data_IF_109525971688
#
_entry.id   IF_109525971688
#
_cell.length_a   1.000
_cell.length_b   1.000
_cell.length_c   1.000
_cell.angle_alpha   90.00
_cell.angle_beta   90.00
_cell.angle_gamma   90.00
#
_symmetry.space_group_name_H-M   'P 1'
#
loop_
_entity.id
_entity.type
_entity.pdbx_description
1 polymer ?
#
# COMPACT_ATOMS: atom_id res chain seq x y z
N UNK A 1 20.75 1.60 -2.64
CA UNK A 1 20.71 2.37 -3.74
C UNK A 1 19.75 2.39 -4.63
N UNK A 2 18.91 3.29 -4.96
CA UNK A 2 17.38 3.22 -5.62
C UNK A 2 17.64 3.21 -7.23
N UNK A 3 16.45 2.02 -7.59
CA UNK A 3 16.46 1.60 -9.53
C UNK A 3 15.30 2.03 -9.67
N UNK A 4 14.86 1.88 -11.04
CA UNK A 4 13.78 2.09 -11.45
C UNK A 4 13.07 0.92 -11.76
N UNK A 5 11.50 0.99 -11.14
CA UNK A 5 10.82 -0.58 -11.70
C UNK A 5 10.43 -0.47 -12.80
N UNK A 6 9.96 -1.79 -13.53
CA UNK A 6 9.04 -1.54 -14.72
C UNK A 6 7.18 -0.78 -13.90
N UNK A 7 7.00 0.21 -14.80
CA UNK A 7 5.54 0.67 -14.64
C UNK A 7 4.77 -0.71 -15.30
N UNK A 8 3.58 -0.64 -14.04
CA UNK A 8 2.45 -1.52 -14.18
C UNK A 8 1.15 -0.61 -13.66
N UNK A 9 0.35 -1.45 -14.78
CA UNK A 9 -1.00 -1.13 -14.46
C UNK A 9 -2.01 -1.96 -13.56
N UNK A 10 -3.57 -1.61 -13.40
CA UNK A 10 -4.04 -2.43 -12.20
C UNK A 10 -3.93 -3.70 -12.67
N UNK A 11 -4.33 -4.14 -13.91
CA UNK A 11 -4.44 -5.56 -14.68
C UNK A 11 -2.78 -6.43 -13.84
N UNK A 12 -2.00 -5.61 -13.24
CA UNK A 12 -0.99 -6.64 -13.16
C UNK A 12 -1.61 -7.18 -11.21
N UNK A 13 -2.28 -6.75 -10.77
CA UNK A 13 -2.82 -7.24 -9.74
C UNK A 13 -3.63 -8.80 -9.86
N UNK A 14 -4.16 -9.15 -11.14
CA UNK A 14 -4.17 -10.58 -11.25
C UNK A 14 -3.05 -11.28 -12.00
N UNK A 15 -1.87 -10.58 -12.38
CA UNK A 15 -1.05 -11.38 -13.23
C UNK A 15 0.46 -11.14 -12.62
N UNK A 16 0.48 -11.11 -10.93
CA UNK A 16 1.59 -10.75 -10.35
C UNK A 16 2.46 -12.34 -10.01
N UNK A 17 3.68 -12.65 -10.44
CA UNK A 17 4.55 -13.41 -9.52
C UNK A 17 4.20 -13.92 -7.99
N UNK A 18 4.43 -12.82 -7.36
CA UNK A 18 3.62 -12.76 -6.23
C UNK A 18 2.04 -11.88 -5.68
N UNK A 19 1.62 -12.20 -5.14
CA UNK A 19 -0.05 -11.40 -4.71
C UNK A 19 -0.33 -11.72 -3.29
N UNK A 20 0.01 -10.88 -2.57
CA UNK A 20 -0.37 -11.32 -1.11
C UNK A 20 -1.53 -10.27 -0.63
N UNK A 21 -2.46 -10.84 -0.05
CA UNK A 21 -3.51 -10.00 0.22
C UNK A 21 -3.79 -10.29 1.67
N UNK A 22 -3.89 -8.93 2.04
CA UNK A 22 -4.29 -8.77 3.81
C UNK A 22 -5.67 -8.12 4.11
N UNK A 23 -6.50 -7.84 4.86
CA UNK A 23 -7.91 -7.14 4.86
C UNK A 23 -8.41 -7.58 6.35
N UNK A 24 -9.41 -6.29 6.62
CA UNK A 24 -9.73 -6.25 7.99
C UNK A 24 -11.02 -5.09 8.02
N UNK A 25 -11.86 -5.73 9.24
CA UNK A 25 -12.85 -4.33 8.96
C UNK A 25 -12.33 -3.62 10.12
N UNK A 26 -13.10 -2.13 9.40
CA UNK A 26 -12.67 -0.64 10.87
C UNK A 26 -14.30 -0.08 11.26
N UNK A 27 -14.56 0.36 11.67
CA UNK A 27 -15.34 1.48 12.48
C UNK A 27 -15.77 2.40 11.53
N UNK A 28 -14.41 2.67 10.86
CA UNK A 28 -14.31 4.19 10.08
C UNK A 28 -15.44 3.60 8.95
N UNK A 29 -16.00 4.76 8.54
CA UNK A 29 -16.63 4.77 7.71
C UNK A 29 -15.58 4.96 5.79
N UNK A 30 -16.38 4.15 4.82
CA UNK A 30 -15.30 3.86 3.56
C UNK A 30 -14.68 5.63 3.31
N UNK A 31 -15.41 6.66 3.00
CA UNK A 31 -15.10 7.40 3.39
C UNK A 31 -14.06 8.43 3.77
N UNK A 32 -14.32 7.97 5.32
CA UNK A 32 -13.45 8.39 6.31
C UNK A 32 -12.15 7.63 5.35
N UNK A 33 -11.79 6.30 5.88
CA UNK A 33 -10.41 5.37 5.34
C UNK A 33 -10.21 5.96 3.93
N UNK A 34 -10.98 6.29 2.94
CA UNK A 34 -10.36 6.40 1.68
C UNK A 34 -9.74 8.51 1.85
N UNK A 35 -10.50 8.69 2.39
CA UNK A 35 -9.96 10.55 3.03
C UNK A 35 -7.58 10.04 3.87
N UNK A 36 -7.99 8.99 4.49
CA UNK A 36 -6.89 8.71 5.17
C UNK A 36 -5.38 8.14 4.35
N UNK A 37 -6.47 7.35 2.95
CA UNK A 37 -5.44 6.62 2.30
C UNK A 37 -4.83 7.56 1.33
N UNK A 38 -5.73 8.30 0.48
CA UNK A 38 -5.32 9.44 -0.78
C UNK A 38 -5.25 10.79 -0.57
N UNK A 39 -5.73 11.02 0.80
CA UNK A 39 -6.08 12.87 0.76
C UNK A 39 -5.17 13.74 1.76
N UNK A 40 -4.67 12.61 3.05
CA UNK A 40 -3.99 12.95 3.82
C UNK A 40 -2.59 12.31 3.90
N UNK A 41 -2.02 12.09 2.88
CA UNK A 41 -0.97 11.41 2.57
C UNK A 41 0.17 11.76 3.52
N UNK A 42 0.41 13.04 3.87
CA UNK A 42 1.58 12.87 5.30
C UNK A 42 1.13 12.43 6.35
N UNK A 43 -0.26 11.61 6.68
CA UNK A 43 -0.60 11.74 7.73
C UNK A 43 -0.77 9.56 8.22
N UNK A 44 -0.10 9.44 7.02
CA UNK A 44 0.38 7.72 6.40
C UNK A 44 1.44 7.45 7.76
N UNK A 45 2.64 8.28 8.61
CA UNK A 45 3.35 8.08 9.39
C UNK A 45 2.47 8.13 10.99
N UNK A 46 1.39 8.60 10.88
CA UNK A 46 0.31 8.03 12.00
C UNK A 46 -0.18 7.38 12.76
N UNK A 47 -0.73 6.22 11.37
CA UNK A 47 -1.64 5.56 11.85
C UNK A 47 -0.78 4.34 10.87
N UNK A 48 -0.12 4.20 9.91
CA UNK A 48 0.79 2.88 8.98
C UNK A 48 2.14 2.46 10.15
N UNK A 49 2.29 1.29 10.56
CA UNK A 49 3.18 1.27 11.17
C UNK A 49 4.35 0.99 9.79
N UNK A 50 5.63 1.03 10.15
CA UNK A 50 6.61 1.05 9.66
C UNK A 50 6.99 2.25 9.07
N UNK A 51 5.66 2.88 8.23
CA UNK A 51 5.76 4.29 7.66
C UNK A 51 6.35 5.65 8.24
N UNK A 52 7.84 6.14 8.09
CA UNK A 52 8.65 6.82 8.34
C UNK A 52 8.12 8.48 8.06
N UNK A 53 7.60 8.45 6.83
CA UNK A 53 7.09 10.06 6.13
C UNK A 53 6.71 9.49 5.01
N UNK A 54 5.63 9.84 4.27
CA UNK A 54 4.57 10.37 3.25
C UNK A 54 4.74 11.73 2.85
N UNK A 55 5.20 11.79 1.66
CA UNK A 55 5.28 13.06 1.24
C UNK A 55 4.08 13.34 -0.60
N UNK A 56 3.26 13.86 -0.74
CA UNK A 56 2.81 13.85 -1.84
C UNK A 56 3.73 14.48 -2.94
N UNK A 57 3.60 13.86 -4.24
CA UNK A 57 4.74 14.80 -5.56
C UNK A 57 3.41 14.73 -6.73
N UNK A 58 3.60 15.52 -7.47
CA UNK A 58 2.66 15.00 -8.99
C UNK A 58 2.81 14.58 -9.29
N UNK A 59 1.28 13.98 -9.41
CA UNK A 59 0.94 12.65 -9.64
C UNK A 59 0.82 11.27 -8.61
N UNK A 60 1.40 11.62 -7.57
CA UNK A 60 1.73 10.66 -6.66
C UNK A 60 2.29 10.73 -5.65
N UNK A 61 3.34 9.98 -4.92
CA UNK A 61 4.07 9.86 -3.56
C UNK A 61 5.60 10.07 -3.30
N UNK A 62 6.16 10.01 -2.11
CA UNK A 62 7.69 9.79 -1.93
C UNK A 62 7.36 9.70 -0.74
N UNK A 63 7.58 8.13 -0.47
CA UNK A 63 7.38 7.48 0.97
C UNK A 63 8.88 6.43 1.68
N UNK A 64 8.90 6.96 2.75
CA UNK A 64 10.11 6.35 3.49
C UNK A 64 9.90 5.73 5.01
N UNK A 65 10.22 4.34 4.49
CA UNK A 65 9.95 3.17 5.77
C UNK A 65 10.80 3.34 6.78
N UNK A 66 10.24 2.67 7.89
CA UNK A 66 11.86 2.13 8.92
C UNK A 66 12.26 1.22 8.07
N UNK A 67 14.03 1.65 8.40
CA UNK A 67 14.69 0.88 7.83
C UNK A 67 15.45 1.27 6.55
N UNK A 68 15.03 2.21 6.40
CA UNK A 68 15.96 3.02 5.51
C UNK A 68 15.34 2.68 4.07
N UNK A 69 14.26 2.03 3.79
CA UNK A 69 13.51 1.74 2.49
C UNK A 69 12.88 3.36 1.52
N UNK A 70 12.51 3.42 0.97
CA UNK A 70 12.24 4.43 0.00
C UNK A 70 11.91 4.28 -1.42
N UNK A 71 10.53 4.62 -1.36
CA UNK A 71 9.64 4.67 -2.85
C UNK A 71 9.27 5.82 -3.17
N UNK A 72 9.23 6.19 -4.25
CA UNK A 72 8.86 7.16 -5.56
C UNK A 72 7.65 6.46 -6.24
N UNK A 73 6.64 6.87 -6.00
CA UNK A 73 4.94 6.48 -6.33
C UNK A 73 4.52 6.59 -7.14
N UNK A 74 3.81 6.41 -8.28
CA UNK A 74 2.77 7.13 -8.67
C UNK A 74 1.44 6.51 -8.73
N UNK A 75 0.18 7.38 -8.44
CA UNK A 75 -1.00 7.11 -8.41
C UNK A 75 -2.08 6.72 -9.53
N UNK A 76 -2.37 5.43 -9.85
CA UNK A 76 -2.62 4.87 -10.70
C UNK A 76 -3.97 4.62 -10.88
N UNK A 77 -4.74 4.67 -9.61
CA UNK A 77 -6.36 4.78 -9.56
C UNK A 77 -6.90 5.52 -8.05
N UNK A 78 -7.56 6.31 -7.90
CA UNK A 78 -8.51 6.55 -7.13
C UNK A 78 -9.45 7.11 -7.02
N UNK A 79 -10.58 6.52 -6.86
CA UNK A 79 -12.19 6.17 -7.15
C UNK A 79 -12.67 6.13 -5.55
N UNK A 80 -12.94 7.36 -5.18
CA UNK A 80 -13.46 7.51 -4.15
C UNK A 80 -14.53 7.06 -3.81
N UNK A 81 -15.27 6.27 -2.70
CA UNK A 81 -14.97 6.08 -1.83
C UNK A 81 -14.16 4.61 -1.60
N UNK A 82 -14.06 3.94 -2.90
CA UNK A 82 -13.89 2.65 -3.40
C UNK A 82 -12.43 2.30 -3.77
N UNK A 83 -11.72 2.72 -4.41
CA UNK A 83 -9.97 2.31 -4.95
C UNK A 83 -9.33 3.18 -4.73
N UNK A 84 -7.98 3.08 -4.34
CA UNK A 84 -7.00 3.66 -3.97
C UNK A 84 -5.81 2.75 -4.49
N UNK A 85 -4.95 3.16 -5.51
CA UNK A 85 -3.57 2.27 -5.97
C UNK A 85 -2.77 2.96 -6.52
N UNK A 86 -1.94 2.42 -6.34
CA UNK A 86 -0.22 3.11 -7.12
C UNK A 86 0.63 2.19 -7.03
N UNK A 87 1.61 2.45 -8.21
CA UNK A 87 2.42 1.59 -8.47
C UNK A 87 3.97 2.21 -8.00
N UNK A 88 5.03 1.41 -7.55
CA UNK A 88 6.25 1.95 -7.15
C UNK A 88 7.25 2.52 -8.61
N UNK A 89 7.55 3.33 -9.20
CA UNK A 89 8.21 3.90 -10.07
C UNK A 89 9.79 3.67 -9.56
N UNK A 90 10.45 4.21 -8.61
CA UNK A 90 11.64 3.52 -8.17
C UNK A 90 11.98 3.10 -6.97
N UNK A 91 12.47 2.53 -5.92
CA UNK A 91 12.69 1.95 -4.61
C UNK A 91 13.93 1.43 -4.78
N UNK A 92 14.74 1.26 -3.90
CA UNK A 92 16.26 1.34 -2.82
C UNK A 92 16.29 -0.63 -2.51
N UNK A 93 15.28 -1.11 -2.74
CA UNK A 93 14.65 -2.57 -2.30
C UNK A 93 15.44 -3.73 -3.36
N UNK A 94 16.59 -4.44 -2.94
CA UNK A 94 17.70 -5.63 -4.07
C UNK A 94 16.02 -6.68 -4.81
N UNK A 95 16.31 -6.38 -5.92
CA UNK A 95 15.97 -7.17 -6.82
C UNK A 95 14.34 -7.10 -7.18
N UNK A 96 13.86 -5.66 -6.58
CA UNK A 96 12.42 -5.36 -7.13
C UNK A 96 12.96 -5.03 -8.35
N UNK A 97 11.42 -5.72 -9.55
CA UNK A 97 10.81 -5.25 -10.64
C UNK A 97 9.92 -4.61 -11.03
N UNK A 98 8.80 -5.14 -10.05
CA UNK A 98 7.08 -4.20 -10.29
C UNK A 98 6.78 -4.42 -9.17
N UNK A 99 5.86 -3.65 -8.62
CA UNK A 99 5.70 -2.86 -7.67
C UNK A 99 4.15 -2.42 -7.62
N UNK A 100 3.02 -2.80 -7.32
CA UNK A 100 1.80 -2.37 -7.72
C UNK A 100 1.26 -2.65 -5.85
N UNK A 101 0.59 -1.72 -5.55
CA UNK A 101 -0.78 -1.78 -4.04
C UNK A 101 -2.26 -1.24 -4.25
N UNK A 102 -3.18 -1.89 -4.19
CA UNK A 102 -4.20 -1.74 -4.53
C UNK A 102 -5.41 -1.93 -2.91
N UNK A 103 -5.53 -0.97 -2.95
CA UNK A 103 -6.87 -0.63 -1.69
C UNK A 103 -8.04 -0.93 -2.22
N UNK A 104 -8.95 -1.68 -1.18
CA UNK A 104 -10.33 -2.08 -1.73
C UNK A 104 -11.27 -1.84 -0.71
N UNK A 105 -12.28 -0.63 -1.27
CA UNK A 105 -13.28 -0.36 0.56
C UNK A 105 -14.54 -0.81 -0.17
N UNK A 106 -15.16 -1.35 1.08
CA UNK A 106 -16.42 -2.00 0.66
C UNK A 106 -17.23 -1.71 1.90
N UNK A 107 -18.15 -0.85 1.95
CA UNK A 107 -18.99 -0.56 3.13
C UNK A 107 -19.60 -2.25 3.79
N UNK A 108 -19.22 -1.66 5.04
CA UNK A 108 -19.70 -2.68 6.04
C UNK A 108 -20.38 -2.64 7.32
N UNK A 109 -21.62 -2.59 7.52
CA UNK A 109 -23.12 -2.37 8.33
C UNK A 109 -21.99 -1.01 8.14
N UNK A 110 -22.15 -0.04 9.51
CA UNK A 110 -21.71 1.77 9.48
C UNK A 110 -20.21 1.84 9.04
N UNK A 111 -19.68 0.88 8.95
CA UNK A 111 -18.05 0.76 8.91
C UNK A 111 -17.56 0.19 7.46
N UNK A 112 -16.25 -0.25 7.57
CA UNK A 112 -15.51 -0.08 6.25
C UNK A 112 -14.56 -1.73 6.05
N UNK A 113 -15.03 -2.61 5.37
CA UNK A 113 -13.85 -4.28 4.90
C UNK A 113 -13.13 -3.15 4.03
N UNK A 114 -11.40 -3.49 4.79
CA UNK A 114 -10.78 -3.09 3.94
C UNK A 114 -10.12 -4.08 3.61
N UNK A 115 -9.87 -3.83 1.73
CA UNK A 115 -8.40 -5.34 1.41
C UNK A 115 -7.04 -4.58 0.80
N UNK A 116 -6.43 -4.57 1.00
CA UNK A 116 -5.42 -5.01 0.50
C UNK A 116 -4.48 -5.50 0.09
N UNK A 117 -3.93 -5.07 -1.14
CA UNK A 117 -3.37 -6.20 -2.19
C UNK A 117 -2.12 -5.69 -2.92
N UNK A 118 -0.92 -6.28 -2.25
CA UNK A 118 0.60 -5.97 -3.01
C UNK A 118 0.41 -7.07 -4.34
N UNK A 119 0.87 -6.86 -5.15
CA UNK A 119 0.78 -7.11 -6.81
C UNK A 119 2.69 -7.11 -6.79
N UNK A 120 3.36 -8.12 -6.53
CA UNK A 120 5.04 -8.04 -6.75
C UNK A 120 5.58 -8.93 -7.86
N UNK A 121 7.23 -8.29 -8.43
CA UNK A 121 7.74 -9.07 -8.72
C UNK A 121 9.08 -8.73 -9.10
N UNK A 122 9.95 -9.35 -8.90
CA UNK A 122 11.81 -9.39 -8.83
C UNK A 122 12.30 -10.38 -9.00
N UNK A 123 13.25 -10.49 -8.70
CA UNK A 123 14.25 -11.85 -8.66
C UNK A 123 13.28 -13.07 -7.71
N UNK A 124 14.43 -14.06 -7.81
CA UNK A 124 13.97 -15.75 -7.46
C UNK A 124 14.19 -15.30 -5.47
N UNK A 125 15.49 -14.58 -5.03
CA UNK A 125 15.31 -14.35 -3.52
C UNK A 125 14.54 -13.10 -3.65
N UNK A 126 14.08 -12.10 -3.97
CA UNK A 126 13.53 -10.67 -3.40
C UNK A 126 11.73 -11.50 -3.10
N UNK A 127 11.29 -12.51 -4.67
CA UNK A 127 10.14 -12.91 -4.39
C UNK A 127 10.06 -14.07 -3.36
N UNK A 128 10.95 -14.48 -2.64
CA UNK A 128 11.09 -15.65 -1.60
C UNK A 128 11.26 -14.34 -0.19
N UNK A 129 11.59 -13.49 -0.39
CA UNK A 129 11.68 -12.57 1.08
C UNK A 129 10.31 -12.02 1.06
N UNK A 130 9.41 -11.60 -0.21
CA UNK A 130 8.19 -11.43 0.31
C UNK A 130 7.27 -11.91 0.64
N UNK A 131 7.12 -13.60 0.26
CA UNK A 131 6.23 -14.49 0.54
C UNK A 131 6.73 -15.03 2.57
N UNK A 132 7.69 -15.04 2.43
CA UNK A 132 8.33 -14.84 4.14
C UNK A 132 8.58 -13.58 4.90
N UNK A 133 7.87 -12.65 4.49
CA UNK A 133 7.62 -11.63 5.08
C UNK A 133 6.42 -11.43 5.11
N UNK A 134 5.44 -11.86 4.56
CA UNK A 134 4.21 -11.72 3.97
C UNK A 134 3.12 -11.53 5.71
N UNK A 135 3.39 -12.52 6.78
CA UNK A 135 2.39 -12.65 8.19
C UNK A 135 3.27 -11.44 8.58
N UNK A 136 4.34 -10.68 8.60
CA UNK A 136 4.76 -9.39 9.41
C UNK A 136 3.79 -8.27 8.57
N UNK A 137 4.12 -8.38 7.25
CA UNK A 137 3.61 -7.28 6.74
C UNK A 137 2.02 -7.47 6.61
N UNK A 138 0.76 -8.62 6.47
CA UNK A 138 -0.15 -8.69 7.24
C UNK A 138 -0.63 -7.93 8.32
N UNK A 139 0.02 -8.60 9.87
CA UNK A 139 0.30 -7.63 10.78
C UNK A 139 0.32 -6.62 10.98
N UNK A 140 1.38 -6.09 10.39
CA UNK A 140 1.30 -4.27 10.20
C UNK A 140 0.37 -3.41 9.56
N UNK A 141 -0.13 -4.28 8.32
CA UNK A 141 -1.16 -3.66 7.63
C UNK A 141 -2.86 -3.67 8.46
N UNK A 142 -3.04 -5.00 9.26
CA UNK A 142 -4.24 -5.04 9.72
C UNK A 142 -4.42 -4.26 10.80
N UNK A 143 -2.83 -3.96 11.65
CA UNK A 143 -2.64 -3.24 12.79
C UNK A 143 -3.12 -1.45 12.56
N UNK A 144 -2.62 -1.23 11.19
CA UNK A 144 -2.41 0.43 10.42
C UNK A 144 -4.19 0.28 10.39
N UNK A 145 -5.15 -0.44 9.93
CA UNK A 145 -6.44 -0.48 9.73
C UNK A 145 -7.04 -0.21 11.14
N UNK A 146 -6.65 -0.92 11.94
CA UNK A 146 -7.38 -1.03 12.92
C UNK A 146 -7.16 0.81 13.59
N UNK A 147 -6.38 0.92 13.90
CA UNK A 147 -5.63 2.93 14.01
C UNK A 147 -6.79 3.60 13.66
N UNK A 148 -7.64 3.63 12.37
CA UNK A 148 -8.59 4.01 11.47
C UNK A 148 -9.82 3.88 12.81
N UNK A 149 -9.89 2.95 13.51
CA UNK A 149 -11.39 2.87 14.04
C UNK A 149 -11.11 3.98 15.66
N UNK A 150 -10.28 4.58 15.61
CA UNK A 150 -10.12 5.49 16.58
C UNK A 150 -10.73 6.90 16.29
N UNK A 151 -10.36 7.31 14.24
CA UNK A 151 -11.34 8.17 13.73
C UNK A 151 -9.76 9.28 13.99
N UNK A 152 -9.22 9.17 13.08
CA UNK A 152 -8.02 9.83 12.04
C UNK A 152 -8.49 11.53 12.08
#
# INVERSE_FOLDING_TARGET
MAHQLRPVGLDFVETAPVRLVFGRETRAAPETVFRALAEDVAGWSRWMPGVRSAHPTEGGREVRLQGGVRFAETVIASTAPEVYAYRVDTANVPGARAWLEEWHLTPYGTGTRVRMTFALDGTAPFRAVCRLAAPGMGRAIREGIRTLDAGL
#
